data_IF_502403025597
#
_entry.id   IF_502403025597
#
_cell.length_a   1.000
_cell.length_b   1.000
_cell.length_c   1.000
_cell.angle_alpha   90.00
_cell.angle_beta   90.00
_cell.angle_gamma   90.00
#
_symmetry.space_group_name_H-M   'P 1'
#
loop_
_entity.id
_entity.type
_entity.pdbx_description
1 polymer ?
#
# COMPACT_ATOMS: atom_id res chain seq x y z
N UNK A 1 2.69 5.23 -3.80
CA UNK A 1 1.94 4.85 -4.59
C UNK A 1 2.91 3.82 -5.28
N UNK A 2 3.80 3.47 -5.95
CA UNK A 2 4.80 2.52 -6.77
C UNK A 2 4.42 1.42 -5.18
N UNK A 3 4.91 0.89 -4.22
CA UNK A 3 4.73 0.21 -3.68
C UNK A 3 3.19 -0.38 -3.62
N UNK A 4 1.82 0.19 -3.65
CA UNK A 4 0.66 0.21 -3.34
C UNK A 4 0.47 -0.81 -5.41
N UNK A 5 1.04 0.18 -6.05
CA UNK A 5 0.99 -0.37 -7.69
C UNK A 5 1.51 -1.60 -7.75
N UNK A 6 2.68 -2.54 -7.05
CA UNK A 6 3.12 -3.43 -6.72
C UNK A 6 2.24 -4.47 -6.59
N UNK A 7 1.35 -4.00 -5.42
CA UNK A 7 0.68 -4.92 -4.47
C UNK A 7 -0.62 -4.92 -5.10
N UNK A 8 -1.04 -4.01 -5.77
CA UNK A 8 -2.21 -4.56 -6.50
C UNK A 8 -2.06 -5.32 -7.73
N UNK A 9 -1.00 -5.17 -8.37
CA UNK A 9 -0.65 -6.00 -9.30
C UNK A 9 -0.56 -7.77 -8.97
N UNK A 10 0.32 -8.05 -7.99
CA UNK A 10 0.30 -9.02 -7.14
C UNK A 10 -1.16 -9.52 -7.39
N UNK A 11 -2.18 -8.82 -6.63
CA UNK A 11 -3.12 -9.12 -6.21
C UNK A 11 -4.28 -9.42 -7.39
N UNK A 12 -4.09 -8.31 -8.33
CA UNK A 12 -4.73 -9.41 -9.62
C UNK A 12 -3.67 -10.24 -10.15
N UNK A 13 -2.68 -10.62 -10.66
CA UNK A 13 -2.15 -11.89 -10.78
C UNK A 13 -3.17 -13.26 -10.01
N UNK A 14 -2.58 -12.75 -8.82
CA UNK A 14 -3.15 -14.05 -7.65
C UNK A 14 -4.75 -14.30 -7.48
N UNK A 15 -5.67 -12.90 -7.66
CA UNK A 15 -6.57 -13.32 -7.81
C UNK A 15 -7.43 -13.51 -8.95
N UNK A 16 -6.81 -13.53 -10.40
CA UNK A 16 -7.26 -14.37 -11.93
C UNK A 16 -7.78 -15.71 -11.42
N UNK A 17 -8.78 -16.07 -11.33
CA UNK A 17 -9.38 -17.73 -11.95
C UNK A 17 -8.93 -17.78 -13.41
N UNK A 18 -8.97 -18.98 -13.44
CA UNK A 18 -8.01 -19.26 -15.25
C UNK A 18 -9.28 -20.68 -15.19
N UNK A 19 -10.13 -20.44 -16.24
CA UNK A 19 -10.61 -21.84 -16.74
C UNK A 19 -10.00 -23.24 -16.65
N UNK A 20 -11.23 -24.25 -16.18
CA UNK A 20 -10.50 -24.97 -15.96
C UNK A 20 -10.50 -26.03 -17.43
N UNK A 21 -9.11 -26.46 -17.41
CA UNK A 21 -8.43 -27.41 -18.45
C UNK A 21 -7.48 -26.11 -19.09
N UNK A 22 -7.24 -25.02 -18.74
CA UNK A 22 -5.92 -24.15 -19.37
C UNK A 22 -4.48 -24.97 -19.10
N UNK A 23 -3.90 -25.35 -20.26
CA UNK A 23 -2.39 -26.19 -20.13
C UNK A 23 -1.48 -24.76 -19.23
N UNK A 24 -0.61 -25.51 -17.95
CA UNK A 24 0.16 -24.83 -17.32
C UNK A 24 1.24 -23.71 -18.27
N UNK A 25 1.75 -24.54 -19.46
CA UNK A 25 2.47 -23.57 -20.05
C UNK A 25 1.80 -22.33 -20.35
N UNK A 26 0.09 -22.06 -21.16
CA UNK A 26 -0.32 -21.11 -21.21
C UNK A 26 -0.20 -20.05 -20.34
N UNK A 27 -0.68 -20.64 -19.07
CA UNK A 27 -0.93 -20.09 -17.78
C UNK A 27 0.94 -19.34 -17.51
N UNK A 28 1.64 -19.92 -17.68
CA UNK A 28 3.06 -19.60 -17.15
C UNK A 28 2.98 -18.48 -17.88
N UNK A 29 2.76 -18.00 -19.83
CA UNK A 29 2.88 -17.42 -20.61
C UNK A 29 2.59 -15.81 -20.30
N UNK A 30 0.99 -16.43 -19.84
CA UNK A 30 0.32 -15.43 -20.16
C UNK A 30 0.36 -14.42 -18.50
N UNK A 31 1.42 -15.37 -17.36
CA UNK A 31 1.88 -14.31 -15.92
C UNK A 31 2.91 -13.81 -16.46
N UNK A 32 3.82 -14.60 -16.95
CA UNK A 32 5.04 -13.75 -17.69
C UNK A 32 5.05 -12.59 -18.30
N UNK A 33 3.87 -12.42 -19.28
CA UNK A 33 3.47 -11.63 -20.27
C UNK A 33 2.86 -10.38 -19.81
N UNK A 34 2.21 -9.87 -18.52
CA UNK A 34 1.56 -9.33 -17.54
C UNK A 34 2.46 -8.91 -16.94
N UNK A 35 3.69 -9.64 -16.68
CA UNK A 35 4.61 -8.73 -15.65
C UNK A 35 5.92 -8.16 -16.52
N UNK A 36 6.06 -8.93 -17.95
CA UNK A 36 6.48 -7.67 -18.64
C UNK A 36 5.78 -6.52 -19.44
N UNK A 37 4.50 -6.42 -19.30
CA UNK A 37 4.01 -5.34 -19.64
C UNK A 37 4.14 -4.60 -18.45
N UNK A 38 3.80 -4.98 -17.17
CA UNK A 38 4.04 -4.14 -16.07
C UNK A 38 5.07 -3.60 -15.87
N UNK A 39 6.35 -4.35 -16.32
CA UNK A 39 7.79 -3.49 -15.82
C UNK A 39 7.75 -2.27 -16.85
N UNK A 40 7.95 -2.79 -18.45
CA UNK A 40 7.72 -1.98 -18.80
C UNK A 40 6.74 -0.45 -18.92
N UNK A 41 5.45 -0.77 -18.90
CA UNK A 41 4.67 0.54 -18.61
C UNK A 41 5.21 1.07 -17.17
N UNK A 42 5.68 0.52 -16.58
CA UNK A 42 6.34 1.21 -14.88
C UNK A 42 7.69 2.20 -15.56
N UNK A 43 8.71 1.44 -16.34
CA UNK A 43 9.95 1.93 -16.52
C UNK A 43 9.45 3.65 -17.58
N UNK A 44 8.52 3.12 -18.77
CA UNK A 44 7.98 4.37 -19.29
C UNK A 44 7.46 5.22 -18.13
N UNK A 45 6.72 5.11 -17.11
CA UNK A 45 6.46 6.01 -15.97
C UNK A 45 7.38 6.61 -15.98
N UNK A 46 8.53 5.87 -14.73
CA UNK A 46 9.57 6.43 -14.39
C UNK A 46 10.31 7.00 -15.26
N UNK A 47 10.56 7.03 -16.45
CA UNK A 47 11.18 7.52 -17.08
C UNK A 47 10.50 8.78 -18.04
N UNK A 48 9.09 8.79 -17.78
CA UNK A 48 8.53 10.50 -17.71
C UNK A 48 8.44 11.23 -16.95
N UNK A 49 8.34 10.75 -15.52
CA UNK A 49 8.42 11.37 -14.38
C UNK A 49 10.01 11.77 -13.70
N UNK A 50 11.58 11.19 -14.55
CA UNK A 50 12.27 11.15 -13.90
C UNK A 50 13.06 12.33 -14.33
N UNK A 51 12.06 13.74 -15.40
CA UNK A 51 12.76 15.07 -15.17
C UNK A 51 12.49 16.00 -13.69
N UNK A 52 11.59 15.65 -13.26
CA UNK A 52 11.20 15.77 -11.82
C UNK A 52 11.47 15.35 -10.39
N UNK A 53 11.69 13.36 -10.90
CA UNK A 53 12.18 13.03 -9.98
C UNK A 53 14.08 13.26 -9.49
N UNK A 54 14.59 13.44 -10.41
CA UNK A 54 15.68 13.30 -10.50
C UNK A 54 16.96 14.64 -9.75
N UNK A 55 16.04 15.52 -10.06
CA UNK A 55 16.29 16.67 -9.07
C UNK A 55 16.11 16.86 -7.85
N UNK A 56 14.46 16.27 -7.79
CA UNK A 56 14.34 16.18 -6.49
C UNK A 56 15.06 15.11 -5.72
N UNK A 57 15.33 14.04 -5.97
CA UNK A 57 16.57 13.12 -5.61
C UNK A 57 17.54 13.56 -4.93
N UNK A 58 18.47 14.28 -5.85
CA UNK A 58 19.60 14.78 -5.73
C UNK A 58 19.67 15.85 -4.60
N UNK A 59 18.56 16.65 -4.32
CA UNK A 59 17.97 17.77 -3.18
C UNK A 59 17.88 17.06 -1.94
N UNK A 60 17.07 16.09 -2.08
CA UNK A 60 16.98 14.87 -0.69
C UNK A 60 18.23 14.26 -0.19
N UNK A 61 19.14 13.98 -1.14
CA UNK A 61 20.69 13.74 -0.42
C UNK A 61 21.33 14.46 -0.07
N UNK A 62 21.38 15.44 -0.57
CA UNK A 62 22.22 16.80 0.25
C UNK A 62 21.38 17.41 1.25
N UNK A 63 20.32 16.93 1.30
CA UNK A 63 19.64 18.18 2.64
C UNK A 63 19.45 17.30 3.59
N UNK A 64 18.92 15.99 3.76
CA UNK A 64 17.64 15.32 4.84
C UNK A 64 18.59 13.98 5.05
N UNK A 65 18.97 13.34 4.03
CA UNK A 65 19.03 11.79 3.94
C UNK A 65 20.66 11.44 5.08
N UNK A 66 20.78 12.47 4.79
CA UNK A 66 22.43 12.59 5.82
C UNK A 66 22.36 12.37 7.28
N UNK A 67 20.82 13.23 7.51
CA UNK A 67 20.72 12.66 8.92
C UNK A 67 19.99 11.95 9.90
N UNK A 68 19.61 11.08 8.99
CA UNK A 68 18.27 9.55 9.26
C UNK A 68 18.99 8.68 10.06
N UNK A 69 19.56 8.04 10.93
CA UNK A 69 20.38 6.78 11.33
C UNK A 69 19.28 5.72 10.82
N UNK A 70 19.77 4.97 10.22
CA UNK A 70 19.13 3.60 9.86
C UNK A 70 18.85 2.19 10.43
N UNK A 71 17.60 2.77 12.07
CA UNK A 71 17.81 1.90 12.80
C UNK A 71 15.96 1.40 12.45
N UNK A 72 15.88 0.32 11.86
CA UNK A 72 14.40 -0.54 12.39
C UNK A 72 13.89 -0.93 13.58
N UNK A 73 13.46 -0.12 13.79
CA UNK A 73 11.76 -0.92 14.96
C UNK A 73 10.94 -1.30 14.98
N UNK A 74 10.68 -2.56 15.29
CA UNK A 74 9.80 -3.28 15.50
C UNK A 74 8.65 -2.76 15.90
N UNK A 75 8.47 -2.04 16.86
CA UNK A 75 7.67 -1.68 18.31
C UNK A 75 6.57 -1.05 17.06
N UNK A 76 5.22 -1.49 18.05
CA UNK A 76 3.29 -1.29 17.79
C UNK A 76 3.76 0.57 17.61
N UNK A 77 3.54 1.14 16.80
CA UNK A 77 3.52 2.63 16.95
C UNK A 77 2.15 3.29 17.75
N UNK A 78 0.98 2.56 17.97
CA UNK A 78 0.20 2.26 18.58
C UNK A 78 -0.70 1.27 18.78
N UNK A 79 -1.90 1.43 19.52
CA UNK A 79 -3.01 -0.08 19.96
C UNK A 79 -3.53 -0.29 19.11
N UNK A 80 -4.09 -1.42 18.87
CA UNK A 80 -4.77 -1.94 17.57
C UNK A 80 -6.12 -1.45 17.65
N UNK A 81 -6.67 -1.08 19.27
CA UNK A 81 -8.41 -0.27 18.80
C UNK A 81 -8.55 1.11 18.58
N UNK A 82 -7.55 1.71 18.73
CA UNK A 82 -6.89 3.17 18.50
C UNK A 82 -7.07 3.48 16.96
N UNK A 83 -6.70 2.44 16.32
CA UNK A 83 -6.62 2.20 14.36
C UNK A 83 -7.66 1.84 14.19
N UNK A 84 -8.91 0.73 15.18
CA UNK A 84 -10.22 0.48 14.67
C UNK A 84 -11.04 2.38 14.64
N UNK A 85 -10.40 2.65 15.62
CA UNK A 85 -11.62 3.79 15.98
C UNK A 85 -11.00 4.86 14.51
N UNK A 86 -10.00 4.78 14.51
CA UNK A 86 -9.87 5.94 12.68
C UNK A 86 -10.38 5.97 11.69
N UNK A 87 -11.41 4.83 11.63
CA UNK A 87 -12.22 4.18 10.47
C UNK A 87 -13.78 5.20 10.52
N UNK A 88 -14.34 5.77 11.60
CA UNK A 88 -15.03 6.05 12.38
C UNK A 88 -15.04 7.97 12.25
N UNK A 89 -16.34 8.50 11.70
CA UNK A 89 -16.27 9.74 11.24
C UNK A 89 -15.97 10.80 12.82
N UNK A 90 -15.25 11.73 12.61
CA UNK A 90 -14.99 12.46 13.49
C UNK A 90 -13.54 11.72 14.41
N UNK A 91 -13.30 10.20 14.09
CA UNK A 91 -12.27 9.91 14.96
C UNK A 91 -10.51 10.45 15.04
N UNK A 92 -10.54 11.16 13.63
CA UNK A 92 -8.96 12.05 13.55
C UNK A 92 -9.32 13.88 13.27
N UNK A 93 -8.23 14.30 14.20
CA UNK A 93 -8.16 15.61 14.59
C UNK A 93 -7.36 16.04 13.84
N UNK A 94 -6.98 17.55 13.59
CA UNK A 94 -5.59 18.10 12.83
C UNK A 94 -4.41 18.50 13.95
N UNK A 95 -4.73 18.24 14.92
CA UNK A 95 -3.85 17.95 16.29
C UNK A 95 -3.14 16.74 16.29
N UNK A 96 -3.89 15.86 15.92
CA UNK A 96 -3.04 14.52 15.88
C UNK A 96 -2.28 13.89 14.44
N UNK A 97 -2.47 15.22 13.14
CA UNK A 97 -1.24 15.14 12.46
C UNK A 97 0.29 15.00 12.50
N UNK A 98 0.68 15.73 13.25
CA UNK A 98 2.19 15.52 13.65
C UNK A 98 2.08 14.47 14.79
N UNK A 99 1.57 13.93 15.85
CA UNK A 99 1.14 12.66 16.36
C UNK A 99 1.42 11.73 15.67
N UNK A 100 1.38 11.51 14.55
CA UNK A 100 1.14 10.44 13.53
C UNK A 100 0.12 9.40 13.87
N UNK A 101 -0.79 9.40 13.89
CA UNK A 101 -2.29 8.35 13.41
C UNK A 101 -2.61 8.72 12.14
N UNK A 102 -2.82 7.67 12.07
CA UNK A 102 -3.16 7.40 9.73
C UNK A 102 -4.71 7.45 10.42
N UNK A 103 -5.35 8.41 9.15
CA UNK A 103 -6.52 8.73 9.27
C UNK A 103 -7.34 7.64 7.92
N UNK A 104 -7.74 6.94 8.55
CA UNK A 104 -8.25 5.68 7.80
C UNK A 104 -10.02 6.24 7.30
N UNK A 105 -10.54 7.57 7.58
CA UNK A 105 -11.90 7.28 7.50
C UNK A 105 -11.78 7.57 5.78
N UNK A 106 -12.74 6.49 5.45
CA UNK A 106 -12.96 6.47 3.75
C UNK A 106 -14.49 6.80 3.59
N UNK A 107 -14.89 7.03 4.58
CA UNK A 107 -16.66 7.06 4.04
C UNK A 107 -17.36 5.64 4.74
N UNK A 108 -18.73 6.29 5.34
CA UNK A 108 -19.39 5.03 6.07
C UNK A 108 -19.95 4.44 4.91
N UNK A 109 -19.92 5.01 3.82
CA UNK A 109 -20.81 3.96 2.75
C UNK A 109 -19.67 3.08 1.90
N UNK A 110 -18.40 3.31 1.69
CA UNK A 110 -17.35 3.13 1.71
C UNK A 110 -17.32 1.89 2.34
N UNK A 111 -16.78 2.04 3.48
CA UNK A 111 -16.59 0.71 4.67
C UNK A 111 -17.89 -0.16 4.94
N UNK A 112 -18.87 0.38 4.53
CA UNK A 112 -20.32 -0.70 4.46
C UNK A 112 -19.75 -1.58 3.04
N UNK A 113 -19.76 -0.90 1.91
CA UNK A 113 -19.49 -1.81 0.31
C UNK A 113 -18.10 -2.63 1.08
N UNK A 114 -17.28 -2.17 1.54
CA UNK A 114 -16.27 -3.29 1.56
C UNK A 114 -16.52 -4.35 2.47
N UNK A 115 -17.08 -4.26 3.67
CA UNK A 115 -18.09 -5.56 4.52
C UNK A 115 -18.22 -6.37 3.31
N UNK A 116 -19.58 -5.47 2.73
CA UNK A 116 -20.28 -6.52 2.08
C UNK A 116 -19.63 -6.73 0.63
N UNK A 117 -18.41 -6.54 0.34
CA UNK A 117 -17.64 -7.04 -0.85
C UNK A 117 -17.29 -8.74 -0.24
N UNK A 118 -16.87 -8.97 0.99
CA UNK A 118 -16.72 -10.53 1.52
C UNK A 118 -17.76 -10.94 1.57
N UNK A 119 -18.70 -10.59 2.33
CA UNK A 119 -19.90 -11.57 1.82
C UNK A 119 -20.59 -11.59 0.44
N UNK A 120 -20.28 -10.73 -0.15
CA UNK A 120 -21.28 -11.06 -2.04
C UNK A 120 -20.57 -12.85 -2.46
N UNK A 121 -21.15 -13.91 -3.05
CA UNK A 121 -20.74 -14.50 -3.44
C UNK A 121 -20.00 -14.30 -5.03
N UNK A 122 -20.63 -13.47 -5.22
CA UNK A 122 -19.97 -13.34 -7.46
C UNK A 122 -18.65 -13.39 -7.10
N UNK A 123 -17.84 -12.90 -5.95
CA UNK A 123 -16.28 -13.24 -5.92
C UNK A 123 -15.88 -14.48 -5.82
N UNK A 124 -14.86 -15.10 -6.05
CA UNK A 124 -14.28 -16.17 -5.78
C UNK A 124 -13.75 -15.98 -4.32
N UNK A 125 -13.78 -17.19 -3.67
CA UNK A 125 -12.86 -17.39 -2.43
C UNK A 125 -11.63 -16.99 -2.54
N UNK A 126 -10.72 -17.28 -3.04
CA UNK A 126 -9.16 -17.02 -3.74
C UNK A 126 -8.91 -15.40 -3.96
N UNK A 127 -10.16 -14.57 -4.64
CA UNK A 127 -10.04 -13.60 -4.62
C UNK A 127 -10.19 -12.83 -3.32
N UNK A 128 -11.75 -12.86 -2.76
CA UNK A 128 -11.53 -12.54 -1.31
C UNK A 128 -10.85 -12.91 -0.16
N UNK A 129 -9.89 -14.10 -0.07
CA UNK A 129 -8.54 -14.07 0.56
C UNK A 129 -7.15 -13.37 0.16
N UNK A 130 -7.10 -12.95 -1.21
CA UNK A 130 -6.30 -12.45 -1.60
C UNK A 130 -6.58 -11.15 -1.10
N UNK A 131 -7.81 -10.27 -1.37
CA UNK A 131 -8.25 -9.18 -0.68
C UNK A 131 -7.82 -8.72 1.22
N UNK A 132 -8.48 -10.29 1.64
CA UNK A 132 -7.81 -9.28 3.19
C UNK A 132 -6.27 -10.06 3.64
N UNK A 133 -5.56 -10.99 2.70
CA UNK A 133 -4.51 -10.29 2.79
C UNK A 133 -3.75 -9.50 2.58
N UNK A 134 -3.84 -8.80 1.37
CA UNK A 134 -3.53 -7.35 1.36
C UNK A 134 -3.98 -6.26 1.93
N UNK A 135 -5.28 -6.57 2.33
CA UNK A 135 -5.89 -5.70 3.48
C UNK A 135 -4.83 -5.61 5.37
N UNK A 136 -4.37 -6.52 5.24
CA UNK A 136 -4.21 -7.60 6.91
C UNK A 136 -2.14 -6.78 6.48
N UNK A 137 -1.74 -7.00 5.14
CA UNK A 137 -0.21 -6.24 4.68
C UNK A 137 -0.53 -4.67 5.25
N UNK A 138 -1.72 -4.26 4.53
CA UNK A 138 -1.45 -2.40 5.04
C UNK A 138 -1.83 -2.31 6.16
N UNK A 139 -3.02 -2.95 7.12
CA UNK A 139 -2.86 -2.40 8.59
C UNK A 139 -2.01 -2.93 9.45
N UNK A 140 -0.92 -3.63 8.90
CA UNK A 140 -0.03 -4.33 9.97
C UNK A 140 1.48 -3.18 9.38
N UNK A 141 1.19 -2.96 8.10
CA UNK A 141 2.16 -1.29 7.38
C UNK A 141 1.93 -0.43 8.24
N UNK A 142 0.44 -0.10 8.45
CA UNK A 142 0.67 1.10 9.33
C UNK A 142 1.00 1.14 10.89
N UNK A 143 0.92 0.06 11.56
CA UNK A 143 1.14 -0.01 12.30
C UNK A 143 3.27 -0.44 13.04
N UNK A 144 3.41 -1.09 12.67
CA UNK A 144 4.70 -1.05 12.33
C UNK A 144 5.62 -0.11 11.82
N UNK A 145 6.61 0.41 12.60
CA UNK A 145 7.19 1.94 12.20
C UNK A 145 8.49 1.83 11.40
N UNK A 146 8.85 0.15 11.53
CA UNK A 146 9.49 -0.49 10.23
C UNK A 146 9.31 -0.13 8.87
N UNK A 147 7.68 -0.44 8.90
CA UNK A 147 7.02 -0.33 7.49
C UNK A 147 6.79 1.00 7.16
N UNK A 148 6.71 2.11 8.37
CA UNK A 148 6.56 3.14 7.56
C UNK A 148 7.36 4.34 6.78
N UNK A 149 8.89 3.34 7.36
CA UNK A 149 10.26 3.75 6.97
C UNK A 149 9.90 3.61 5.25
N UNK A 150 9.99 2.32 5.17
CA UNK A 150 9.64 1.52 3.77
C UNK A 150 8.92 2.31 2.86
N UNK A 151 7.98 2.76 3.65
CA UNK A 151 6.97 3.47 3.07
C UNK A 151 7.24 4.93 2.36
N UNK A 152 8.41 5.60 3.25
CA UNK A 152 8.55 6.68 3.04
C UNK A 152 10.09 6.91 2.50
N UNK A 153 10.44 5.97 1.69
CA UNK A 153 11.92 5.83 1.30
C UNK A 153 13.12 5.80 1.82
N UNK A 154 13.16 4.52 3.07
CA UNK A 154 13.86 5.05 4.50
C UNK A 154 13.81 6.02 5.23
N UNK A 155 13.40 6.96 5.03
CA UNK A 155 13.37 8.42 5.93
C UNK A 155 12.15 8.69 6.69
N UNK A 156 12.24 8.94 8.05
CA UNK A 156 11.47 9.04 8.99
C UNK A 156 10.88 10.45 8.71
N UNK A 157 9.39 9.95 8.53
CA UNK A 157 8.39 11.48 7.92
C UNK A 157 8.60 12.24 9.75
N UNK A 158 9.26 13.72 9.46
CA UNK A 158 9.29 14.67 10.60
C UNK A 158 7.41 14.62 10.67
N UNK A 159 6.46 15.34 9.69
CA UNK A 159 5.31 15.57 9.50
C UNK A 159 4.13 13.98 8.67
N UNK A 160 3.09 14.03 9.25
CA UNK A 160 2.33 12.77 8.53
C UNK A 160 2.86 11.80 8.33
N UNK A 161 3.48 11.12 9.41
CA UNK A 161 4.22 9.48 9.18
C UNK A 161 3.24 8.69 8.63
N UNK A 162 2.07 8.53 8.93
CA UNK A 162 1.12 7.59 8.02
C UNK A 162 0.27 8.26 6.36
N UNK A 163 1.07 9.18 5.71
CA UNK A 163 1.06 9.92 4.46
C UNK A 163 -0.13 8.70 3.69
N UNK A 164 0.83 7.37 3.43
CA UNK A 164 0.21 6.34 2.84
C UNK A 164 -1.70 6.00 2.80
N UNK A 165 -1.69 6.44 4.06
CA UNK A 165 -2.92 6.18 4.72
C UNK A 165 -4.28 6.26 3.67
N UNK A 166 -3.81 7.11 2.84
CA UNK A 166 -5.17 7.54 1.83
C UNK A 166 -5.32 6.00 0.65
N UNK A 167 -4.58 5.34 0.97
CA UNK A 167 -4.40 3.87 -0.48
C UNK A 167 -5.34 2.76 -0.18
N UNK A 168 -5.52 3.31 1.33
CA UNK A 168 -6.43 1.47 1.98
C UNK A 168 -7.45 2.58 1.40
#
# INVERSE_FOLDING_TARGET
>A
ICLFLVGYFIFRLTGVSYPKGIRWKTKFTNILTSIGLFIWHSLLGAGLAGVLLLPTFHSLMESKASYTKFEFDWELAYPFPEMVSKLFIGAFNFDQMPSGYPNLFIGSLALVSFLCYFFNRYFSKKERLTALVMMILFVVSMNLEAFNKIWHAMQYPIWYPYRFSFVV
#
